data_IF_210146542767
#
_entry.id   IF_210146542767
#
_cell.length_a   1.000
_cell.length_b   1.000
_cell.length_c   1.000
_cell.angle_alpha   90.00
_cell.angle_beta   90.00
_cell.angle_gamma   90.00
#
_symmetry.space_group_name_H-M   'P 1'
#
loop_
_entity.id
_entity.type
_entity.pdbx_description
1 polymer ?
#
# COMPACT_ATOMS: atom_id res chain seq x y z
N UNK A 1 -44.05 45.55 -49.59
CA UNK A 1 -44.06 44.59 -48.57
C UNK A 1 -42.93 43.87 -48.08
N UNK A 2 -42.31 44.73 -47.01
CA UNK A 2 -41.17 44.04 -46.75
C UNK A 2 -41.16 43.36 -45.44
N UNK A 3 -40.11 41.73 -45.32
CA UNK A 3 -40.00 40.78 -44.50
C UNK A 3 -39.18 41.23 -43.72
N UNK A 4 -39.26 41.66 -42.47
CA UNK A 4 -38.10 41.36 -41.36
C UNK A 4 -37.59 40.45 -40.91
N UNK A 5 -36.53 39.57 -41.78
CA UNK A 5 -35.72 38.47 -41.19
C UNK A 5 -35.18 39.22 -39.68
N UNK A 6 -36.01 38.38 -38.57
CA UNK A 6 -34.80 38.51 -37.07
C UNK A 6 -33.84 37.82 -37.12
N UNK A 7 -32.72 37.70 -37.08
CA UNK A 7 -31.47 37.10 -37.03
C UNK A 7 -31.74 36.80 -35.63
N UNK A 8 -31.49 35.70 -34.68
CA UNK A 8 -31.74 35.17 -33.59
C UNK A 8 -29.98 34.93 -33.57
N UNK A 9 -29.19 35.51 -32.76
CA UNK A 9 -27.64 35.11 -32.26
C UNK A 9 -27.82 34.46 -31.31
N UNK A 10 -27.85 33.22 -31.37
CA UNK A 10 -27.41 31.99 -30.02
C UNK A 10 -25.76 32.25 -29.37
N UNK A 11 -25.91 32.71 -28.59
CA UNK A 11 -24.54 32.89 -28.15
C UNK A 11 -24.29 31.16 -27.17
N UNK A 12 -23.55 30.33 -27.99
CA UNK A 12 -23.43 29.29 -27.43
C UNK A 12 -21.95 29.58 -26.10
N UNK A 13 -22.32 29.71 -25.00
CA UNK A 13 -21.76 29.05 -24.48
C UNK A 13 -20.21 27.79 -24.11
N UNK A 14 -19.41 28.26 -24.69
CA UNK A 14 -18.27 27.08 -24.66
C UNK A 14 -17.77 26.99 -23.22
N UNK A 15 -18.39 26.10 -22.57
CA UNK A 15 -17.57 25.65 -21.25
C UNK A 15 -16.29 24.90 -21.10
N UNK A 16 -15.64 25.82 -21.25
CA UNK A 16 -14.36 24.84 -21.67
C UNK A 16 -14.04 24.58 -19.91
N UNK A 17 -14.28 23.01 -19.84
CA UNK A 17 -14.05 22.42 -18.81
C UNK A 17 -12.38 22.00 -19.03
N UNK A 18 -11.88 23.19 -17.68
CA UNK A 18 -10.30 22.85 -17.87
C UNK A 18 -9.99 21.47 -16.94
N UNK A 19 -9.54 20.56 -17.53
CA UNK A 19 -9.18 19.23 -17.02
C UNK A 19 -8.24 19.50 -15.93
N UNK A 20 -8.03 19.82 -14.59
CA UNK A 20 -7.16 19.86 -13.99
C UNK A 20 -6.43 18.33 -13.68
N UNK A 21 -5.15 18.36 -14.10
CA UNK A 21 -4.53 16.91 -14.30
C UNK A 21 -4.33 16.59 -12.56
N UNK A 22 -5.51 15.71 -12.12
CA UNK A 22 -4.73 14.84 -10.72
C UNK A 22 -3.61 14.28 -10.97
N UNK A 23 -2.59 14.98 -10.40
CA UNK A 23 -1.26 14.65 -10.81
C UNK A 23 -1.57 13.80 -9.35
N UNK A 24 -0.92 12.55 -8.89
CA UNK A 24 -0.98 11.33 -7.79
C UNK A 24 0.09 12.20 -7.32
N UNK A 25 0.05 13.36 -6.63
CA UNK A 25 1.25 14.20 -5.64
C UNK A 25 1.61 12.90 -4.56
N UNK A 26 2.98 12.76 -4.51
CA UNK A 26 3.38 12.58 -2.89
C UNK A 26 3.63 13.64 -2.57
N UNK A 27 2.86 14.04 -1.36
CA UNK A 27 2.45 15.15 -0.67
C UNK A 27 4.12 15.78 -0.56
N UNK A 28 5.01 16.72 -0.91
CA UNK A 28 5.90 17.28 -0.59
C UNK A 28 6.38 17.94 0.42
N UNK A 29 5.21 18.03 1.66
CA UNK A 29 4.99 18.78 2.92
C UNK A 29 5.31 17.81 3.75
N UNK A 30 4.61 16.27 3.41
CA UNK A 30 4.84 15.58 4.52
C UNK A 30 5.87 14.41 3.69
N UNK A 31 7.00 14.32 3.66
CA UNK A 31 7.51 13.57 2.61
C UNK A 31 8.13 11.99 3.28
N UNK A 32 8.24 12.03 4.80
CA UNK A 32 8.06 11.09 5.48
C UNK A 32 6.85 9.95 5.45
N UNK A 33 5.50 10.78 6.02
CA UNK A 33 4.08 9.91 6.02
C UNK A 33 4.08 9.45 4.82
N UNK A 34 4.31 9.77 3.49
CA UNK A 34 4.38 9.43 1.97
C UNK A 34 5.21 8.21 1.89
N UNK A 35 6.47 8.37 1.87
CA UNK A 35 7.09 7.11 2.86
C UNK A 35 6.71 6.20 2.96
N UNK A 36 6.11 6.26 4.22
CA UNK A 36 5.38 5.04 5.18
C UNK A 36 3.78 4.33 4.31
N UNK A 37 2.83 5.65 4.06
CA UNK A 37 1.82 5.29 2.82
C UNK A 37 2.39 4.64 1.85
N UNK A 38 2.64 4.81 1.05
CA UNK A 38 3.28 4.15 0.00
C UNK A 38 3.81 2.87 -0.20
N UNK A 39 4.55 2.57 1.36
CA UNK A 39 5.56 1.55 1.20
C UNK A 39 4.38 0.49 1.48
N UNK A 40 4.25 0.73 2.26
CA UNK A 40 2.46 -0.02 2.93
C UNK A 40 1.54 -0.38 1.82
N UNK A 41 1.36 0.50 1.53
CA UNK A 41 0.29 0.67 -0.33
C UNK A 41 0.66 -0.57 -1.03
N UNK A 42 2.46 -0.56 -1.02
CA UNK A 42 2.79 -1.75 -2.33
C UNK A 42 2.70 -2.95 -1.05
N UNK A 43 2.97 -2.77 -0.03
CA UNK A 43 2.94 -4.44 0.72
C UNK A 43 1.46 -5.31 0.94
N UNK A 44 0.65 -4.28 1.01
CA UNK A 44 -0.88 -4.82 0.89
C UNK A 44 -1.14 -5.15 -0.68
N UNK A 45 -1.12 -4.40 -1.74
CA UNK A 45 -1.33 -4.49 -2.84
C UNK A 45 -0.34 -5.94 -3.62
N UNK A 46 0.28 -6.04 -3.10
CA UNK A 46 1.29 -7.88 -3.35
C UNK A 46 0.91 -8.66 -2.45
N UNK A 47 0.60 -8.20 -1.35
CA UNK A 47 -0.08 -9.43 -0.07
C UNK A 47 -1.11 -9.66 -0.39
N UNK A 48 -2.17 -9.10 -0.74
CA UNK A 48 -3.81 -8.83 -1.06
C UNK A 48 -4.24 -10.13 -2.24
N UNK A 49 -3.10 -10.17 -3.03
CA UNK A 49 -4.18 -11.35 -3.64
C UNK A 49 -3.53 -12.68 -3.47
N UNK A 50 -2.09 -12.95 -2.90
CA UNK A 50 -2.02 -14.09 -2.56
C UNK A 50 -3.25 -14.64 -1.34
N UNK A 51 -3.29 -13.95 -0.80
CA UNK A 51 -4.35 -14.07 0.48
C UNK A 51 -5.53 -14.42 -0.34
N UNK A 52 -6.29 -13.93 -0.98
CA UNK A 52 -7.66 -14.20 -1.73
C UNK A 52 -7.14 -15.71 -2.46
N UNK A 53 -6.45 -15.96 -2.92
CA UNK A 53 -5.83 -17.12 -3.63
C UNK A 53 -5.66 -18.46 -2.16
N UNK A 54 -5.00 -18.24 -1.96
CA UNK A 54 -4.77 -19.11 -0.27
C UNK A 54 -6.44 -19.16 0.12
N UNK A 55 -7.05 -18.18 0.51
CA UNK A 55 -8.39 -18.41 0.99
C UNK A 55 -9.43 -18.64 -0.38
N UNK A 56 -9.30 -19.15 -1.09
CA UNK A 56 -10.05 -19.87 -2.73
C UNK A 56 -11.28 -18.81 -2.93
N UNK A 57 -10.85 -17.32 -2.95
CA UNK A 57 -12.01 -16.33 -3.19
C UNK A 57 -11.28 -16.17 -4.93
N UNK A 58 -10.36 -16.36 -5.37
CA UNK A 58 -9.77 -16.03 -6.39
C UNK A 58 -8.92 -17.60 -6.51
N UNK A 59 -9.02 -18.40 -8.14
CA UNK A 59 -8.47 -19.56 -8.48
C UNK A 59 -7.16 -19.40 -8.43
N UNK A 60 -6.35 -20.90 -7.85
CA UNK A 60 -4.91 -20.58 -7.06
C UNK A 60 -4.31 -20.80 -8.52
N UNK A 61 -3.54 -19.91 -8.60
CA UNK A 61 -1.89 -20.02 -9.77
C UNK A 61 -0.63 -19.92 -9.19
N UNK A 62 -0.13 -20.65 -9.16
CA UNK A 62 1.37 -21.06 -8.38
C UNK A 62 2.41 -19.80 -8.90
N UNK A 63 2.44 -19.74 -10.41
CA UNK A 63 3.10 -18.88 -10.94
C UNK A 63 2.92 -17.51 -10.89
N UNK A 64 2.01 -17.34 -10.80
CA UNK A 64 1.18 -15.93 -10.47
C UNK A 64 1.92 -15.42 -9.17
N UNK A 65 1.35 -16.43 -8.00
CA UNK A 65 1.96 -16.41 -6.57
C UNK A 65 3.23 -16.40 -6.44
N UNK A 66 4.11 -16.69 -7.02
CA UNK A 66 5.26 -16.83 -6.92
C UNK A 66 5.98 -15.24 -7.54
N UNK A 67 5.07 -14.90 -8.73
CA UNK A 67 5.99 -13.52 -8.83
C UNK A 67 5.42 -12.66 -8.20
N UNK A 68 4.25 -12.49 -7.39
CA UNK A 68 3.67 -11.79 -5.88
C UNK A 68 4.39 -12.01 -4.81
N UNK A 69 4.86 -12.88 -4.73
CA UNK A 69 6.02 -13.15 -3.54
C UNK A 69 7.11 -12.81 -4.16
N UNK A 70 7.88 -12.66 -4.93
CA UNK A 70 8.88 -12.78 -5.40
C UNK A 70 8.98 -10.82 -5.20
N UNK A 71 7.85 -10.23 -5.86
CA UNK A 71 7.62 -8.90 -5.52
C UNK A 71 7.34 -7.87 -3.98
N UNK A 72 6.42 -8.85 -3.04
CA UNK A 72 6.36 -8.91 -1.64
C UNK A 72 8.08 -8.76 -0.61
N UNK A 73 9.19 -9.42 -1.22
CA UNK A 73 10.32 -9.83 -0.57
C UNK A 73 10.94 -8.46 -1.10
N UNK A 74 11.52 -8.17 -2.56
CA UNK A 74 11.70 -7.17 -2.90
C UNK A 74 11.26 -6.05 -2.37
N UNK A 75 9.93 -5.63 -2.15
CA UNK A 75 9.27 -4.12 -1.70
C UNK A 75 9.69 -4.24 0.06
N UNK A 76 9.83 -5.93 1.05
CA UNK A 76 10.24 -5.73 2.45
C UNK A 76 11.42 -5.20 2.43
N UNK A 77 12.45 -5.21 1.30
CA UNK A 77 13.96 -4.84 1.77
C UNK A 77 13.82 -3.69 1.40
N UNK A 78 13.39 -2.62 1.33
CA UNK A 78 13.17 -1.13 1.77
C UNK A 78 13.28 -0.82 2.80
N UNK A 79 14.10 0.14 3.24
CA UNK A 79 14.38 0.37 4.55
C UNK A 79 13.16 1.76 4.87
N UNK A 80 12.05 1.40 5.40
CA UNK A 80 10.39 1.85 5.36
C UNK A 80 10.83 2.63 7.08
N UNK A 81 11.47 2.71 7.32
CA UNK A 81 12.21 2.99 8.82
C UNK A 81 13.07 4.26 8.95
N UNK A 82 13.13 4.47 7.73
CA UNK A 82 13.69 5.78 7.62
C UNK A 82 12.29 7.01 7.43
N UNK A 83 11.26 6.69 7.20
CA UNK A 83 10.07 7.33 6.98
C UNK A 83 9.37 7.46 8.60
N UNK A 84 10.19 7.06 9.58
CA UNK A 84 9.64 7.25 11.46
C UNK A 84 10.67 8.21 11.49
N UNK A 85 10.83 8.79 10.78
CA UNK A 85 11.93 9.97 11.58
C UNK A 85 11.71 10.52 13.27
N UNK A 86 12.62 10.87 14.24
CA UNK A 86 12.05 12.05 15.18
C UNK A 86 10.89 13.13 14.20
N UNK A 87 9.98 13.25 15.22
CA UNK A 87 9.49 14.60 14.54
C UNK A 87 8.45 14.68 13.03
N UNK A 88 8.45 12.86 12.82
CA UNK A 88 7.51 12.82 11.46
C UNK A 88 6.34 12.00 12.34
N UNK A 89 5.87 12.32 13.33
CA UNK A 89 5.03 11.39 14.25
C UNK A 89 3.58 12.23 14.00
N UNK A 90 3.21 13.03 13.54
CA UNK A 90 2.01 14.17 13.31
C UNK A 90 1.25 14.19 11.80
N UNK A 91 0.43 14.50 11.52
CA UNK A 91 -0.33 14.30 10.02
C UNK A 91 -1.33 12.99 10.48
N UNK A 92 -1.92 13.12 8.99
CA UNK A 92 -2.86 12.34 8.59
C UNK A 92 -2.17 11.05 8.67
N UNK A 93 -2.12 9.80 10.02
CA UNK A 93 -1.44 8.96 9.83
C UNK A 93 -2.15 8.01 11.00
N UNK A 94 -1.94 6.84 10.45
CA UNK A 94 -2.82 5.83 11.74
C UNK A 94 -1.24 5.33 12.38
N UNK A 95 -0.11 5.51 12.30
CA UNK A 95 0.89 4.95 13.13
C UNK A 95 0.67 5.83 14.54
N UNK A 96 1.05 5.09 15.36
CA UNK A 96 0.72 5.24 17.02
C UNK A 96 1.78 5.72 17.50
N UNK A 97 2.35 6.42 18.01
CA UNK A 97 3.30 7.28 18.88
C UNK A 97 4.59 6.57 19.43
N UNK A 98 3.81 5.30 19.79
CA UNK A 98 4.77 4.07 20.37
C UNK A 98 5.26 3.39 19.78
N UNK A 99 6.12 3.38 17.73
CA UNK A 99 6.55 3.77 17.71
C UNK A 99 7.70 4.20 17.72
N UNK A 100 7.99 5.70 18.20
CA UNK A 100 8.99 6.56 18.33
C UNK A 100 9.85 6.20 20.13
N UNK A 101 8.55 5.49 20.58
CA UNK A 101 8.76 5.24 21.85
C UNK A 101 9.42 4.05 22.26
N UNK A 102 9.08 3.10 21.44
CA UNK A 102 9.66 1.53 20.75
C UNK A 102 10.66 1.20 19.70
N UNK A 103 11.74 2.34 19.37
CA UNK A 103 11.85 1.93 17.57
C UNK A 103 12.62 0.95 17.37
N UNK A 104 13.32 0.30 18.73
CA UNK A 104 14.11 -0.66 18.72
C UNK A 104 12.96 -2.30 18.56
N UNK A 105 11.84 -2.27 18.90
CA UNK A 105 10.92 -3.28 18.61
C UNK A 105 10.50 -3.28 17.54
N UNK A 106 10.00 -1.62 16.95
CA UNK A 106 9.58 -1.63 15.89
C UNK A 106 10.42 -2.14 14.82
N UNK A 107 11.36 -2.01 14.66
CA UNK A 107 12.43 -2.57 13.57
C UNK A 107 12.82 -3.98 13.85
N UNK A 108 12.76 -4.36 14.92
CA UNK A 108 12.68 -5.81 15.17
C UNK A 108 11.24 -6.27 14.45
N UNK A 109 10.32 -6.17 14.43
CA UNK A 109 9.02 -6.60 14.15
C UNK A 109 9.09 -6.46 12.65
N UNK A 110 10.00 -4.88 11.79
CA UNK A 110 10.25 -5.66 10.28
C UNK A 110 10.86 -6.12 9.79
N UNK A 111 12.06 -6.12 10.64
CA UNK A 111 12.84 -7.40 10.52
C UNK A 111 12.02 -8.95 10.00
N UNK A 112 11.68 -9.22 11.01
CA UNK A 112 10.60 -10.56 11.44
C UNK A 112 9.60 -10.82 9.73
N UNK A 113 8.84 -9.18 9.48
CA UNK A 113 8.36 -9.49 8.02
C UNK A 113 9.40 -9.49 6.92
N UNK A 114 10.45 -9.21 7.11
CA UNK A 114 11.69 -9.04 5.97
C UNK A 114 11.87 -10.59 5.68
N UNK A 115 12.31 -11.31 7.12
CA UNK A 115 12.67 -12.79 6.81
C UNK A 115 11.64 -13.22 6.45
N UNK A 116 10.19 -13.25 6.70
CA UNK A 116 8.92 -14.02 6.42
C UNK A 116 9.12 -13.80 5.11
N UNK A 117 8.66 -12.67 4.59
CA UNK A 117 8.86 -12.03 3.06
C UNK A 117 9.69 -12.92 2.04
N UNK A 118 10.60 -12.71 2.53
CA UNK A 118 11.96 -13.63 2.05
C UNK A 118 12.00 -15.26 1.91
N UNK A 119 11.34 -15.82 3.00
CA UNK A 119 10.98 -17.51 3.22
C UNK A 119 9.71 -17.68 2.10
N UNK A 120 8.68 -16.84 1.88
CA UNK A 120 7.43 -16.97 1.39
C UNK A 120 8.06 -16.75 -0.61
N UNK A 121 9.09 -16.08 -0.72
CA UNK A 121 9.11 -16.17 -1.84
C UNK A 121 10.40 -17.56 -2.31
N UNK A 122 11.11 -17.57 -1.66
CA UNK A 122 11.69 -19.45 -1.31
C UNK A 122 10.54 -20.60 -1.75
N UNK A 123 10.07 -20.83 -0.60
CA UNK A 123 8.79 -21.39 -0.76
C UNK A 123 8.11 -21.13 -1.91
N UNK A 124 7.74 -20.36 -2.32
CA UNK A 124 6.82 -20.31 -4.03
C UNK A 124 7.99 -20.65 -5.27
N UNK A 125 8.91 -20.62 -4.84
CA UNK A 125 9.47 -21.28 -6.04
C UNK A 125 9.26 -22.31 -6.76
N UNK A 126 9.79 -23.27 -5.36
CA UNK A 126 9.77 -24.71 -5.52
C UNK A 126 8.53 -25.77 -4.95
N UNK A 127 7.89 -24.94 -3.81
CA UNK A 127 7.21 -25.87 -3.09
C UNK A 127 5.51 -26.01 -3.10
N UNK A 128 4.95 -27.16 -2.99
CA UNK A 128 3.56 -27.56 -3.27
C UNK A 128 2.64 -26.02 -2.78
N UNK A 129 1.49 -26.18 -2.88
CA UNK A 129 0.43 -25.20 -2.49
C UNK A 129 0.24 -25.43 -0.81
N UNK A 130 0.04 -26.28 -0.31
CA UNK A 130 0.16 -26.50 1.24
C UNK A 130 1.68 -25.41 1.82
N UNK A 131 2.41 -25.98 1.32
CA UNK A 131 3.67 -25.35 1.99
C UNK A 131 3.87 -23.35 1.85
N UNK A 132 3.03 -23.50 0.35
CA UNK A 132 3.19 -21.98 0.64
C UNK A 132 2.27 -21.72 1.53
N UNK A 133 1.09 -21.81 1.85
CA UNK A 133 -0.37 -21.31 2.48
C UNK A 133 0.31 -21.35 3.66
N UNK A 134 1.23 -22.78 4.16
CA UNK A 134 1.59 -22.10 5.51
C UNK A 134 2.74 -20.97 5.51
N UNK A 135 3.85 -20.95 4.75
CA UNK A 135 4.28 -20.02 4.57
C UNK A 135 3.54 -18.39 4.66
N UNK A 136 2.91 -18.39 4.03
CA UNK A 136 1.67 -17.45 3.28
C UNK A 136 0.97 -17.06 5.36
N UNK A 137 1.42 -17.65 5.69
CA UNK A 137 0.16 -17.63 7.05
C UNK A 137 1.11 -17.18 8.03
N UNK A 138 2.27 -17.62 7.94
CA UNK A 138 3.61 -17.26 8.57
C UNK A 138 3.85 -15.76 8.30
N UNK A 139 3.97 -15.09 7.61
CA UNK A 139 3.97 -14.13 6.92
C UNK A 139 3.07 -12.79 7.31
N UNK A 140 1.41 -13.21 7.30
CA UNK A 140 0.47 -12.80 7.46
C UNK A 140 0.61 -12.80 9.16
N UNK A 141 1.21 -13.39 9.96
CA UNK A 141 1.35 -13.13 11.26
C UNK A 141 2.26 -11.81 11.31
N UNK A 142 3.33 -11.77 10.86
CA UNK A 142 4.10 -10.57 11.23
C UNK A 142 3.43 -8.89 10.76
N UNK A 143 2.53 -9.50 9.64
CA UNK A 143 1.68 -8.04 9.80
C UNK A 143 1.20 -7.72 11.04
N UNK A 144 -0.31 -9.13 11.64
CA UNK A 144 -0.59 -8.62 12.12
C UNK A 144 -0.22 -8.34 13.46
N UNK A 145 1.25 -9.11 14.13
CA UNK A 145 1.59 -8.53 15.52
C UNK A 145 2.57 -7.10 15.32
N UNK A 146 2.66 -6.75 14.20
CA UNK A 146 2.88 -5.05 14.28
C UNK A 146 2.19 -4.30 14.48
N UNK A 147 0.85 -4.20 13.64
CA UNK A 147 -0.80 -3.84 13.45
C UNK A 147 -1.43 -3.63 14.75
N UNK A 148 -1.18 -5.00 15.39
CA UNK A 148 -2.04 -4.65 16.66
C UNK A 148 -1.27 -3.48 18.18
N UNK A 149 0.33 -3.80 17.63
CA UNK A 149 0.67 -2.67 18.67
C UNK A 149 0.57 -1.32 18.08
N UNK A 150 1.30 -1.14 16.87
CA UNK A 150 1.70 -0.05 15.88
C UNK A 150 0.78 1.24 15.06
N UNK A 151 -0.31 0.00 14.97
CA UNK A 151 -1.11 0.62 14.17
C UNK A 151 -2.97 0.91 14.72
N UNK A 152 -3.31 2.52 14.59
CA UNK A 152 -4.36 2.94 15.07
C UNK A 152 -5.80 2.02 14.31
N UNK A 153 -6.36 2.01 14.67
CA UNK A 153 -7.84 1.52 13.81
C UNK A 153 -7.63 2.83 13.05
N UNK A 154 -8.18 4.08 13.95
CA UNK A 154 -9.00 4.65 12.62
C UNK A 154 -7.53 5.77 12.66
N UNK A 155 -7.55 6.93 11.31
CA UNK A 155 -6.92 8.07 11.28
C UNK A 155 -6.46 8.88 13.18
N UNK A 156 -5.61 9.05 12.90
CA UNK A 156 -5.24 10.19 14.54
C UNK A 156 -5.61 11.16 14.40
N UNK A 157 -5.17 12.19 13.51
CA UNK A 157 -5.29 13.69 13.33
C UNK A 157 -5.76 13.89 12.00
#
# INVERSE_FOLDING_TARGET
MTQNLKRLFVAGCLSAAVAVPTVAHIDKSEPMQSLRQSYFALVGMTFGPMADMAKGKIDWDGQVFAKWANDLAAISSVHVERGFAPGSEEGKTRAKPDIWMNMDDFESKLADFRREAKALSEVAADGGEFAIKRQLKATGGTCKACHDEYKAKDYLY
#
